data_IF_795235510031
#
_entry.id   IF_795235510031
#
_cell.length_a   1.000
_cell.length_b   1.000
_cell.length_c   1.000
_cell.angle_alpha   90.00
_cell.angle_beta   90.00
_cell.angle_gamma   90.00
#
_symmetry.space_group_name_H-M   'P 1'
#
loop_
_entity.id
_entity.type
_entity.pdbx_description
1 polymer ?
#
# COMPACT_ATOMS: atom_id res chain seq x y z
N UNK A 1 -19.38 -13.96 -5.56
CA UNK A 1 -18.59 -13.16 -4.62
C UNK A 1 -19.36 -11.61 -4.73
N UNK A 2 -20.75 -11.18 -5.81
CA UNK A 2 -21.00 -10.12 -5.81
C UNK A 2 -21.61 -9.15 -4.66
N UNK A 3 -21.77 -9.63 -3.46
CA UNK A 3 -22.92 -9.03 -2.70
C UNK A 3 -22.20 -8.66 -1.10
N UNK A 4 -20.72 -8.93 -1.05
CA UNK A 4 -20.18 -8.69 0.17
C UNK A 4 -19.65 -7.39 -0.12
N UNK A 5 -19.85 -6.69 -0.66
CA UNK A 5 -19.00 -5.08 -0.81
C UNK A 5 -20.46 -4.19 -0.87
N UNK A 6 -21.59 -4.63 -1.41
CA UNK A 6 -23.00 -4.27 -1.75
C UNK A 6 -23.58 -3.83 -0.57
N UNK A 7 -23.64 -1.91 -0.53
CA UNK A 7 -23.73 -1.21 0.26
C UNK A 7 -22.62 -0.91 1.18
N UNK A 8 -21.83 -1.41 1.11
CA UNK A 8 -20.54 -1.31 2.12
C UNK A 8 -19.80 0.46 1.92
N UNK A 9 -19.49 0.35 3.08
CA UNK A 9 -18.73 1.84 3.18
C UNK A 9 -17.60 1.18 3.30
N UNK A 10 -16.81 2.08 2.22
CA UNK A 10 -15.19 1.47 1.98
C UNK A 10 -14.38 2.78 1.39
N UNK A 11 -13.86 3.08 2.69
CA UNK A 11 -12.70 4.05 2.70
C UNK A 11 -10.97 4.15 1.97
N UNK A 12 -10.77 4.29 1.02
CA UNK A 12 -9.71 4.10 0.43
C UNK A 12 -8.76 5.46 -0.16
N UNK A 13 -7.62 5.04 0.35
CA UNK A 13 -6.37 6.39 0.06
C UNK A 13 -5.74 5.85 -0.86
N UNK A 14 -5.15 7.28 -1.57
CA UNK A 14 -4.13 6.47 -2.63
C UNK A 14 -4.78 6.50 -3.80
N UNK A 15 -5.87 6.75 -3.75
CA UNK A 15 -7.27 6.30 -4.93
C UNK A 15 -6.77 6.47 -6.14
N UNK A 16 -6.02 7.91 -6.51
CA UNK A 16 -5.62 8.23 -8.00
C UNK A 16 -5.04 7.35 -9.06
N UNK A 17 -4.33 6.43 -8.11
CA UNK A 17 -3.55 5.60 -9.14
C UNK A 17 -3.35 4.38 -8.66
N UNK A 18 -3.01 3.32 -9.66
CA UNK A 18 -2.56 2.11 -8.99
C UNK A 18 -3.64 0.68 -8.06
N UNK A 19 -3.40 0.70 -7.38
CA UNK A 19 -3.70 -0.40 -6.29
C UNK A 19 -4.96 0.17 -6.10
N UNK A 20 -5.11 1.60 -5.57
CA UNK A 20 -6.14 2.55 -4.77
C UNK A 20 -7.07 2.52 -6.00
N UNK A 21 -6.71 2.76 -7.23
CA UNK A 21 -7.32 3.11 -8.45
C UNK A 21 -8.40 1.59 -8.78
N UNK A 22 -7.98 0.47 -8.78
CA UNK A 22 -7.89 -0.56 -9.12
C UNK A 22 -9.33 -1.10 -8.33
N UNK A 23 -8.96 -0.68 -6.68
CA UNK A 23 -9.80 -1.04 -5.76
C UNK A 23 -11.65 -0.57 -5.83
N UNK A 24 -10.91 1.07 -5.64
CA UNK A 24 -11.94 1.88 -6.44
C UNK A 24 -12.94 1.25 -7.50
N UNK A 25 -12.47 1.30 -8.43
CA UNK A 25 -13.33 0.50 -9.46
C UNK A 25 -14.14 -1.16 -9.02
N UNK A 26 -12.84 -1.97 -8.91
CA UNK A 26 -13.70 -3.46 -8.28
C UNK A 26 -14.93 -3.06 -7.07
N UNK A 27 -14.31 -2.53 -6.64
CA UNK A 27 -15.55 -2.30 -5.19
C UNK A 27 -16.84 -1.40 -5.87
N UNK A 28 -16.44 -0.28 -6.76
CA UNK A 28 -18.22 -0.05 -7.68
C UNK A 28 -18.33 -0.73 -7.95
N UNK A 29 -17.84 -1.44 -9.19
CA UNK A 29 -18.46 -2.37 -9.58
C UNK A 29 -19.47 -3.98 -8.47
N UNK A 30 -19.30 -3.89 -7.15
CA UNK A 30 -19.78 -4.55 -6.46
C UNK A 30 -21.04 -3.92 -5.93
N UNK A 31 -20.83 -2.32 -5.76
CA UNK A 31 -21.95 -1.52 -5.47
C UNK A 31 -21.68 -1.16 -4.17
N UNK A 32 -20.32 -0.86 -3.89
CA UNK A 32 -19.95 -0.22 -2.93
C UNK A 32 -20.14 0.88 -3.06
N UNK A 33 -20.38 1.68 -1.29
CA UNK A 33 -20.48 3.23 -0.91
C UNK A 33 -18.87 3.89 -1.23
N UNK A 34 -18.41 4.54 -1.95
CA UNK A 34 -16.79 4.71 -1.45
C UNK A 34 -16.83 6.58 -0.88
N UNK A 35 -15.55 6.32 -0.21
CA UNK A 35 -14.88 7.10 0.22
C UNK A 35 -13.23 7.77 0.06
N UNK A 36 -12.99 8.40 -1.36
CA UNK A 36 -11.82 8.10 -1.72
C UNK A 36 -11.01 8.92 -1.65
N UNK A 37 -10.00 9.13 -1.35
CA UNK A 37 -8.43 10.19 -1.48
C UNK A 37 -7.15 10.24 -1.75
N UNK A 38 -6.61 11.14 -2.33
CA UNK A 38 -5.34 11.16 -2.85
C UNK A 38 -4.79 12.65 -2.65
N UNK A 39 -3.42 12.86 -2.85
CA UNK A 39 -2.63 13.74 -2.71
C UNK A 39 -2.56 15.09 -4.43
N UNK A 40 -3.03 13.78 -5.46
CA UNK A 40 -3.11 13.92 -6.79
C UNK A 40 -4.65 14.17 -7.24
N UNK A 41 -4.97 15.51 -7.36
CA UNK A 41 -6.75 16.11 -7.51
C UNK A 41 -6.84 15.33 -9.14
N UNK A 42 -6.10 15.70 -9.60
CA UNK A 42 -6.45 15.68 -11.46
C UNK A 42 -6.23 13.66 -11.44
N UNK A 43 -5.61 13.03 -11.14
CA UNK A 43 -6.04 11.66 -11.05
C UNK A 43 -7.04 10.60 -10.24
N UNK A 44 -7.15 11.55 -8.92
CA UNK A 44 -8.48 11.35 -8.11
C UNK A 44 -10.15 12.11 -9.15
N UNK A 45 -9.95 12.88 -9.27
CA UNK A 45 -10.88 13.25 -10.48
C UNK A 45 -11.04 12.12 -11.66
N UNK A 46 -9.88 11.81 -12.12
CA UNK A 46 -10.32 10.65 -13.15
C UNK A 46 -10.75 9.07 -12.40
N UNK A 47 -10.50 8.80 -11.64
CA UNK A 47 -10.93 7.25 -10.93
C UNK A 47 -12.44 8.00 -10.45
N UNK A 48 -12.57 9.18 -10.00
CA UNK A 48 -14.21 9.17 -9.62
C UNK A 48 -14.90 9.18 -10.72
N UNK A 49 -14.62 9.64 -12.08
CA UNK A 49 -14.79 9.78 -13.47
C UNK A 49 -15.13 7.96 -13.85
N UNK A 50 -14.36 6.94 -14.11
CA UNK A 50 -14.38 5.50 -13.69
C UNK A 50 -14.96 4.80 -13.26
N UNK A 51 -15.62 5.38 -12.52
CA UNK A 51 -16.10 4.66 -11.15
C UNK A 51 -17.78 4.63 -11.58
N UNK A 52 -17.94 5.79 -12.57
CA UNK A 52 -19.42 5.95 -12.89
C UNK A 52 -20.11 6.71 -11.76
N UNK A 53 -21.51 6.99 -12.86
CA UNK A 53 -22.56 7.88 -11.54
C UNK A 53 -23.53 7.08 -10.75
N UNK A 54 -23.52 5.77 -10.97
CA UNK A 54 -24.51 4.99 -10.09
C UNK A 54 -23.66 4.75 -8.53
N UNK A 55 -22.83 4.80 -8.36
CA UNK A 55 -22.44 5.03 -6.92
C UNK A 55 -22.04 6.13 -5.91
N UNK A 56 -22.74 6.10 -4.83
CA UNK A 56 -22.67 6.77 -4.04
C UNK A 56 -20.91 7.39 -3.35
N UNK A 57 -20.35 8.53 -3.81
CA UNK A 57 -19.20 8.55 -3.86
C UNK A 57 -19.07 9.70 -2.96
N UNK A 58 -17.64 10.03 -2.78
CA UNK A 58 -17.22 11.03 -1.66
C UNK A 58 -15.67 11.07 -2.15
N UNK A 59 -15.02 11.90 -2.34
CA UNK A 59 -13.69 11.90 -2.59
C UNK A 59 -13.14 13.68 -1.95
N UNK A 60 -12.22 13.40 -1.17
CA UNK A 60 -11.40 14.59 -0.58
C UNK A 60 -9.71 14.45 -1.37
N UNK A 61 -8.88 15.34 -1.27
CA UNK A 61 -8.13 15.93 -1.46
C UNK A 61 -6.62 16.17 -0.19
N UNK A 62 -6.29 15.42 -0.13
CA UNK A 62 -5.18 15.72 1.26
C UNK A 62 -3.76 14.98 1.10
N UNK A 63 -2.49 15.35 1.44
CA UNK A 63 -1.60 14.79 2.03
C UNK A 63 -1.43 13.71 3.49
N UNK A 64 -1.05 12.70 3.57
CA UNK A 64 -1.36 11.49 4.48
C UNK A 64 -0.48 12.00 5.46
N UNK A 65 0.43 12.80 4.92
CA UNK A 65 1.40 13.86 6.43
C UNK A 65 0.40 14.30 6.74
N UNK A 66 -0.83 15.08 7.19
CA UNK A 66 -1.44 16.42 7.38
C UNK A 66 -2.56 15.27 8.64
N UNK A 67 -1.97 15.38 9.56
CA UNK A 67 -3.10 14.65 10.96
C UNK A 67 -4.52 15.00 10.90
N UNK A 68 -4.58 16.95 10.47
CA UNK A 68 -5.85 17.50 11.18
C UNK A 68 -6.91 17.10 9.70
N UNK A 69 -6.24 16.98 8.30
CA UNK A 69 -7.32 16.84 7.50
C UNK A 69 -7.56 15.35 7.43
N UNK A 70 -6.73 14.43 7.75
CA UNK A 70 -7.06 12.79 7.91
C UNK A 70 -7.93 12.67 9.51
N UNK A 71 -8.19 13.37 10.29
CA UNK A 71 -9.04 13.64 11.88
C UNK A 71 -10.32 14.00 10.82
N UNK A 72 -10.39 15.00 10.07
CA UNK A 72 -11.68 16.15 9.59
C UNK A 72 -12.32 15.21 8.42
N UNK A 73 -11.25 14.14 7.33
CA UNK A 73 -11.77 13.67 6.68
C UNK A 73 -12.71 12.00 7.16
N UNK A 74 -11.60 11.91 8.49
CA UNK A 74 -12.95 10.56 8.71
C UNK A 74 -14.29 10.69 9.74
N UNK A 75 -14.16 12.24 10.26
CA UNK A 75 -15.74 12.74 10.81
C UNK A 75 -16.57 13.13 9.69
N UNK A 76 -16.06 13.80 8.44
CA UNK A 76 -16.57 14.00 7.59
C UNK A 76 -17.26 12.30 6.93
N UNK A 77 -16.32 11.51 6.39
CA UNK A 77 -16.92 10.13 6.19
C UNK A 77 -17.95 9.99 7.21
N UNK A 78 -17.44 9.80 8.84
CA UNK A 78 -18.89 9.00 8.96
C UNK A 78 -20.36 10.15 9.17
N UNK A 79 -20.32 11.42 8.65
CA UNK A 79 -21.38 12.26 8.77
C UNK A 79 -22.09 12.13 7.86
N UNK A 80 -21.39 11.77 6.35
CA UNK A 80 -21.85 11.57 5.08
C UNK A 80 -22.50 10.53 4.52
N UNK A 81 -21.53 9.69 5.14
CA UNK A 81 -21.81 8.24 4.22
C UNK A 81 -22.21 7.28 5.67
N UNK A 82 -22.10 7.60 7.08
CA UNK A 82 -22.15 6.73 8.20
C UNK A 82 -20.74 5.87 8.36
N UNK A 83 -20.87 4.85 9.41
CA UNK A 83 -19.59 4.46 9.78
C UNK A 83 -18.57 3.57 9.24
N UNK A 84 -17.70 3.73 8.51
CA UNK A 84 -17.00 2.40 7.26
C UNK A 84 -16.89 1.14 7.79
N UNK A 85 -17.14 0.67 6.56
CA UNK A 85 -16.86 -1.10 6.68
C UNK A 85 -15.30 -1.51 6.41
N UNK A 86 -15.05 -0.68 5.65
CA UNK A 86 -13.48 -1.05 5.76
C UNK A 86 -12.66 0.46 5.10
N UNK A 87 -11.39 -0.34 5.58
CA UNK A 87 -10.62 1.12 5.45
C UNK A 87 -9.39 0.55 4.62
N UNK A 88 -9.05 1.06 3.65
CA UNK A 88 -7.74 0.12 2.80
C UNK A 88 -6.58 1.53 2.73
N UNK A 89 -5.82 1.64 3.49
CA UNK A 89 -4.72 2.21 3.78
C UNK A 89 -3.44 1.71 2.79
N UNK A 90 -3.97 2.61 1.19
CA UNK A 90 -2.74 2.64 -0.24
C UNK A 90 -1.84 3.36 -0.04
N UNK A 91 -2.52 4.55 0.15
CA UNK A 91 -1.42 6.07 -0.31
C UNK A 91 -0.18 5.49 0.40
N UNK A 92 0.73 5.50 -0.34
CA UNK A 92 2.30 5.56 -0.05
C UNK A 92 3.32 6.21 -1.15
N UNK A 93 4.39 6.31 -1.20
CA UNK A 93 5.59 6.54 -1.80
C UNK A 93 6.59 5.74 -1.52
N UNK A 94 7.61 5.73 -2.80
CA UNK A 94 9.01 5.34 -2.42
C UNK A 94 9.89 6.24 -3.19
N UNK A 95 10.87 7.05 -2.68
CA UNK A 95 12.45 7.31 -3.28
C UNK A 95 13.38 5.88 -3.62
N UNK A 96 14.44 6.31 -4.40
CA UNK A 96 15.19 5.67 -4.42
C UNK A 96 17.04 6.39 -4.28
N UNK A 97 17.85 5.77 -3.68
CA UNK A 97 19.52 6.77 -3.23
C UNK A 97 19.81 5.53 -2.60
N UNK A 98 21.15 5.65 -2.09
CA UNK A 98 21.68 4.95 -1.25
C UNK A 98 21.90 5.65 -0.41
N UNK A 99 21.36 5.22 1.28
CA UNK A 99 21.64 5.78 2.82
C UNK A 99 22.90 6.87 2.45
N UNK A 100 23.80 6.88 2.19
CA UNK A 100 25.04 8.30 2.37
C UNK A 100 24.42 8.91 0.95
N UNK A 101 23.64 9.34 0.57
CA UNK A 101 23.16 10.18 -0.66
C UNK A 101 21.90 10.62 -0.27
N UNK A 102 21.21 10.06 0.36
CA UNK A 102 19.93 10.58 0.42
C UNK A 102 19.39 11.26 2.06
N UNK A 103 18.68 12.60 1.37
CA UNK A 103 18.86 13.51 2.69
C UNK A 103 17.95 13.00 3.57
N UNK A 104 18.02 13.49 5.04
CA UNK A 104 17.43 12.87 6.37
C UNK A 104 15.78 13.49 6.13
N UNK A 105 15.56 14.27 5.33
CA UNK A 105 13.58 14.98 5.22
C UNK A 105 13.53 13.85 4.28
N UNK A 106 14.29 13.82 3.10
CA UNK A 106 13.41 12.47 1.98
C UNK A 106 12.82 11.46 2.67
N UNK A 107 13.83 10.43 3.80
CA UNK A 107 13.84 9.55 4.57
C UNK A 107 12.94 9.63 5.28
N UNK A 108 12.41 10.98 6.26
CA UNK A 108 11.62 11.40 7.20
C UNK A 108 9.70 11.77 6.53
N UNK A 109 10.48 12.23 5.17
CA UNK A 109 8.99 12.54 4.38
C UNK A 109 8.38 10.44 3.71
N UNK A 110 8.79 10.17 3.74
CA UNK A 110 8.72 8.21 3.26
C UNK A 110 7.95 7.81 4.20
N UNK A 111 8.46 8.45 5.60
CA UNK A 111 8.19 7.55 6.84
C UNK A 111 6.47 8.15 7.47
N UNK A 112 6.80 9.57 7.10
CA UNK A 112 5.18 10.61 7.76
C UNK A 112 4.13 10.21 6.52
N UNK A 113 4.48 9.64 5.90
CA UNK A 113 3.23 9.24 4.52
C UNK A 113 2.98 8.04 4.51
N UNK A 114 4.16 7.02 4.60
CA UNK A 114 3.97 5.68 4.58
C UNK A 114 3.64 4.68 5.79
N UNK A 115 4.07 5.08 6.51
CA UNK A 115 3.98 4.97 8.25
C UNK A 115 3.19 5.49 9.05
N UNK A 116 3.40 6.88 9.34
CA UNK A 116 2.75 7.74 10.00
C UNK A 116 1.14 8.07 9.41
N UNK A 117 0.77 7.77 8.24
CA UNK A 117 -0.39 8.37 7.52
C UNK A 117 -1.15 7.15 7.88
N UNK A 118 -0.48 5.88 7.58
CA UNK A 118 -1.12 4.52 7.82
C UNK A 118 -1.83 4.52 9.50
N UNK A 119 -1.09 4.72 10.32
CA UNK A 119 -1.19 4.84 11.47
C UNK A 119 -2.54 5.58 11.81
N UNK A 120 -2.12 7.11 11.83
CA UNK A 120 -3.31 8.39 12.10
C UNK A 120 -4.54 8.19 11.34
N UNK A 121 -4.67 7.38 9.66
CA UNK A 121 -5.77 6.97 9.52
C UNK A 121 -6.55 5.82 10.20
N UNK A 122 -5.44 4.91 10.68
CA UNK A 122 -6.07 3.33 11.55
C UNK A 122 -6.94 4.23 12.87
N UNK A 123 -5.89 5.34 13.46
CA UNK A 123 -6.79 5.82 14.81
C UNK A 123 -7.61 6.76 14.52
N UNK A 124 -7.60 7.67 13.48
CA UNK A 124 -8.71 7.92 13.04
C UNK A 124 -10.00 7.19 12.43
N UNK A 125 -9.97 6.11 12.22
CA UNK A 125 -11.39 5.16 12.01
C UNK A 125 -11.68 3.85 12.71
N UNK A 126 -10.77 3.75 13.46
CA UNK A 126 -10.78 2.74 14.62
C UNK A 126 -12.08 2.59 14.90
N UNK A 127 -12.89 3.38 15.55
CA UNK A 127 -13.78 3.47 16.32
C UNK A 127 -15.30 2.79 15.38
N UNK A 128 -15.03 3.47 13.92
CA UNK A 128 -16.20 3.20 12.78
C UNK A 128 -15.85 1.84 12.70
N UNK A 129 -14.58 1.53 12.50
CA UNK A 129 -14.45 -0.16 12.10
C UNK A 129 -14.63 -1.09 13.37
N UNK A 130 -15.04 -0.88 14.69
CA UNK A 130 -15.09 -1.47 15.51
C UNK A 130 -16.37 -1.37 16.03
N UNK A 131 -17.31 -0.64 15.82
CA UNK A 131 -18.62 -0.47 15.79
C UNK A 131 -19.62 -1.43 14.65
N UNK A 132 -18.79 -1.39 13.50
CA UNK A 132 -19.21 -2.50 12.27
C UNK A 132 -18.51 -4.06 12.01
N UNK A 133 -17.94 -4.31 12.99
CA UNK A 133 -16.86 -5.74 12.93
C UNK A 133 -16.43 -5.54 11.77
N UNK A 134 -15.48 -4.49 11.55
CA UNK A 134 -15.41 -4.12 9.97
C UNK A 134 -13.75 -4.66 9.39
N UNK A 135 -12.86 -4.09 8.79
CA UNK A 135 -12.23 -4.22 8.50
C UNK A 135 -10.83 -3.00 8.23
N UNK A 136 -9.66 -3.47 8.92
CA UNK A 136 -8.80 -2.46 8.52
C UNK A 136 -7.25 -3.14 7.47
N UNK A 137 -7.48 -2.48 6.44
CA UNK A 137 -6.16 -3.13 5.30
C UNK A 137 -5.30 -2.28 5.08
N UNK A 138 -4.11 -2.44 5.44
CA UNK A 138 -2.79 -1.35 5.66
C UNK A 138 -1.80 -2.37 3.99
N UNK A 139 -1.48 -1.35 3.42
CA UNK A 139 -0.52 -1.88 2.65
C UNK A 139 0.99 -2.04 2.99
N UNK A 140 1.43 -2.84 2.84
CA UNK A 140 2.85 -2.99 3.52
C UNK A 140 3.27 -3.22 1.93
N UNK A 141 4.53 -4.07 1.74
CA UNK A 141 5.57 -4.39 0.62
C UNK A 141 6.39 -5.77 1.00
N UNK A 142 6.81 -6.79 -0.12
CA UNK A 142 7.80 -7.49 0.34
C UNK A 142 8.78 -6.72 1.35
N UNK A 143 9.31 -5.68 0.40
CA UNK A 143 10.22 -5.09 1.44
C UNK A 143 9.89 -4.55 2.90
N UNK A 144 8.81 -5.02 3.33
CA UNK A 144 8.47 -4.96 4.35
C UNK A 144 8.96 -7.13 5.55
N UNK A 145 9.30 -8.00 4.61
CA UNK A 145 10.08 -8.91 4.88
C UNK A 145 11.78 -9.07 4.37
N UNK A 146 11.97 -8.10 3.43
CA UNK A 146 13.53 -7.93 3.15
C UNK A 146 14.22 -6.67 3.30
N UNK A 147 15.50 -6.12 3.74
CA UNK A 147 16.39 -5.30 2.90
C UNK A 147 16.63 -5.44 1.47
N UNK A 148 16.77 -3.94 0.85
CA UNK A 148 17.42 -3.82 -0.46
C UNK A 148 17.91 -2.62 -0.41
N UNK A 149 19.00 -2.80 -1.31
CA UNK A 149 19.80 -1.62 -1.39
C UNK A 149 19.34 -0.93 -1.99
N UNK A 150 19.51 0.81 -1.89
CA UNK A 150 18.90 2.08 -2.16
C UNK A 150 17.50 2.20 -1.76
N UNK A 151 16.80 1.47 -0.90
CA UNK A 151 15.41 1.36 -0.11
C UNK A 151 15.42 1.33 0.99
N UNK A 152 16.88 1.81 1.84
CA UNK A 152 16.84 2.29 3.22
C UNK A 152 15.05 2.47 3.86
N UNK A 153 15.02 3.31 3.65
CA UNK A 153 13.66 4.48 4.44
C UNK A 153 12.66 3.50 3.96
N UNK A 154 12.56 3.31 2.89
CA UNK A 154 11.35 2.50 1.97
C UNK A 154 11.25 1.23 2.73
N UNK A 155 12.04 0.53 2.94
CA UNK A 155 11.74 -1.03 3.68
C UNK A 155 11.67 -0.62 5.24
N UNK A 156 12.45 0.04 5.77
CA UNK A 156 11.85 0.63 7.00
C UNK A 156 10.36 1.04 7.28
N UNK A 157 10.12 1.99 6.83
CA UNK A 157 8.49 1.99 6.67
C UNK A 157 7.78 1.15 6.64
N UNK A 158 8.17 0.21 5.26
CA UNK A 158 7.08 -1.01 5.23
C UNK A 158 7.25 -2.31 5.94
N UNK A 159 8.47 -2.17 7.05
CA UNK A 159 9.11 -3.13 8.24
C UNK A 159 7.89 -2.76 9.09
N UNK A 160 7.97 -1.36 9.03
CA UNK A 160 7.10 -0.71 10.45
C UNK A 160 5.21 -1.05 10.26
N UNK A 161 5.22 -0.58 9.24
CA UNK A 161 3.73 -0.76 8.75
C UNK A 161 3.24 -2.11 8.83
N UNK A 162 4.36 -3.06 8.64
CA UNK A 162 3.56 -4.65 8.86
C UNK A 162 3.69 -4.71 10.51
N UNK A 163 4.75 -4.58 11.31
CA UNK A 163 5.08 -4.47 12.43
C UNK A 163 3.57 -4.15 13.09
N UNK A 164 3.30 -2.40 12.81
CA UNK A 164 2.21 -2.22 13.62
C UNK A 164 0.53 -2.99 13.09
N UNK A 165 0.50 -2.99 12.03
CA UNK A 165 -1.09 -3.91 11.49
C UNK A 165 -0.50 -5.54 12.41
N UNK A 166 0.35 -6.41 12.02
CA UNK A 166 0.52 -7.48 13.04
C UNK A 166 0.14 -7.16 14.24
N UNK A 167 0.90 -5.90 15.44
CA UNK A 167 0.46 -6.10 16.66
C UNK A 167 -0.95 -5.48 17.11
N UNK A 168 -2.03 -4.73 15.97
CA UNK A 168 -3.09 -3.86 16.01
C UNK A 168 -4.08 -5.41 16.26
N UNK A 169 -3.54 -5.95 15.14
CA UNK A 169 -4.29 -7.32 14.98
C UNK A 169 -4.31 -8.41 16.00
N UNK A 170 -3.23 -8.75 17.01
CA UNK A 170 -3.40 -9.00 18.23
C UNK A 170 -4.04 -8.36 19.20
N UNK A 171 -3.89 -6.85 19.39
CA UNK A 171 -5.00 -6.05 20.64
C UNK A 171 -6.10 -6.21 20.10
N UNK A 172 -6.83 -6.29 19.08
CA UNK A 172 -7.95 -6.58 18.52
C UNK A 172 -8.74 -8.02 18.37
N UNK A 173 -7.85 -8.52 18.64
CA UNK A 173 -8.39 -10.34 19.00
C UNK A 173 -9.65 -10.46 19.65
N UNK A 174 -10.77 -11.17 18.85
CA UNK A 174 -11.65 -11.14 19.59
C UNK A 174 -13.07 -10.39 19.63
N UNK A 175 -12.47 -8.91 19.17
CA UNK A 175 -13.80 -8.21 18.89
C UNK A 175 -14.31 -8.36 17.42
N UNK A 176 -14.09 -9.20 16.67
CA UNK A 176 -14.67 -9.43 15.66
C UNK A 176 -14.51 -8.12 14.35
N UNK A 177 -13.55 -7.35 14.60
CA UNK A 177 -12.77 -6.75 13.54
C UNK A 177 -11.50 -7.27 12.73
N UNK A 178 -11.65 -7.36 11.27
CA UNK A 178 -10.36 -7.78 10.61
C UNK A 178 -9.09 -6.58 10.18
N UNK A 179 -7.94 -7.37 10.57
CA UNK A 179 -6.83 -6.60 10.97
C UNK A 179 -5.98 -7.43 10.00
N UNK A 180 -5.58 -6.65 8.57
CA UNK A 180 -4.88 -7.61 7.40
C UNK A 180 -3.57 -6.39 6.69
N UNK A 181 -2.08 -6.80 7.09
CA UNK A 181 -1.33 -6.88 6.19
C UNK A 181 -1.21 -7.45 5.34
N UNK A 182 -1.24 -6.41 4.02
CA UNK A 182 -0.84 -6.67 2.86
C UNK A 182 0.41 -6.57 2.37
N UNK A 183 1.21 -7.66 1.24
CA UNK A 183 2.08 -7.82 0.89
C UNK A 183 2.34 -8.00 -0.25
N UNK A 184 2.38 -6.91 -1.37
CA UNK A 184 2.77 -6.75 -2.87
C UNK A 184 3.90 -7.49 -3.15
N UNK A 185 4.26 -8.23 -4.14
CA UNK A 185 5.63 -8.10 -4.80
C UNK A 185 5.42 -7.61 -5.79
N UNK A 186 5.91 -7.61 -7.26
CA UNK A 186 6.09 -6.42 -8.31
C UNK A 186 4.72 -6.23 -8.80
N UNK A 187 4.09 -4.90 -8.64
CA UNK A 187 2.94 -4.42 -9.04
C UNK A 187 2.77 -3.68 -10.07
N UNK A 188 2.39 -3.58 -11.63
CA UNK A 188 2.50 -2.85 -12.93
C UNK A 188 2.05 -1.87 -12.45
N UNK A 189 2.38 -0.50 -11.09
CA UNK A 189 2.10 0.60 -11.11
C UNK A 189 3.40 1.45 -11.52
N UNK A 190 2.34 3.17 -11.21
CA UNK A 190 3.42 3.94 -10.98
C UNK A 190 4.49 4.59 -10.34
N UNK A 191 4.18 3.89 -9.14
CA UNK A 191 4.98 3.99 -7.66
C UNK A 191 6.45 3.89 -8.01
N UNK A 192 7.26 2.90 -8.83
CA UNK A 192 8.41 2.90 -9.11
C UNK A 192 8.86 4.39 -10.05
N UNK A 193 7.74 4.76 -11.22
CA UNK A 193 8.38 5.82 -12.38
C UNK A 193 8.03 7.27 -11.44
N UNK A 194 7.19 6.96 -10.75
CA UNK A 194 6.64 8.52 -9.85
C UNK A 194 8.15 8.25 -8.55
N UNK A 195 8.96 7.16 -8.16
CA UNK A 195 9.92 7.76 -7.22
C UNK A 195 10.72 8.56 -7.59
N UNK A 196 11.19 9.52 -6.78
CA UNK A 196 12.22 10.25 -6.86
C UNK A 196 13.53 9.52 -6.45
N UNK A 197 14.36 9.46 -7.59
CA UNK A 197 15.56 10.01 -7.06
C UNK A 197 16.46 10.65 -6.42
N UNK A 198 17.28 10.91 -5.75
CA UNK A 198 17.40 11.49 -4.66
C UNK A 198 19.02 11.49 -5.59
N UNK A 199 19.81 10.65 -6.07
CA UNK A 199 20.91 10.38 -6.73
C UNK A 199 20.91 9.02 -7.48
N UNK A 200 21.15 9.45 -8.62
CA UNK A 200 20.95 7.92 -9.49
C UNK A 200 22.03 7.13 -9.24
N UNK A 201 22.51 5.63 -9.46
CA UNK A 201 22.99 4.66 -9.11
C UNK A 201 24.52 4.89 -9.58
N UNK A 202 25.75 5.39 -8.95
CA UNK A 202 26.81 5.46 -9.49
C UNK A 202 27.25 4.29 -10.58
N UNK A 203 26.80 3.13 -10.54
CA UNK A 203 26.87 2.21 -11.93
C UNK A 203 26.47 3.11 -13.84
N UNK A 204 25.97 4.04 -13.40
CA UNK A 204 25.76 4.96 -14.68
C UNK A 204 24.66 4.52 -15.09
N UNK A 205 23.36 3.90 -14.53
CA UNK A 205 22.18 3.28 -14.73
C UNK A 205 21.47 5.07 -14.83
N UNK A 206 20.69 4.49 -15.86
CA UNK A 206 19.96 5.80 -16.44
C UNK A 206 18.67 5.48 -15.69
N UNK A 207 17.87 6.59 -15.79
CA UNK A 207 16.05 6.38 -14.86
C UNK A 207 15.55 5.35 -15.71
N UNK A 208 15.47 5.52 -17.17
CA UNK A 208 14.97 4.43 -18.46
C UNK A 208 15.32 3.14 -17.97
N UNK A 209 16.52 2.97 -18.04
CA UNK A 209 16.94 1.27 -17.39
C UNK A 209 16.25 0.96 -16.58
N UNK A 210 16.14 1.90 -15.20
CA UNK A 210 15.69 1.62 -13.75
C UNK A 210 14.22 1.45 -13.98
N UNK A 211 13.35 1.91 -14.65
CA UNK A 211 12.22 2.37 -14.90
C UNK A 211 11.78 0.66 -16.01
N UNK A 212 12.49 0.43 -16.77
CA UNK A 212 12.76 -1.02 -17.52
C UNK A 212 12.45 -1.85 -16.83
N UNK A 213 13.88 -1.94 -16.25
CA UNK A 213 14.72 -3.16 -14.61
C UNK A 213 12.76 -3.07 -13.74
N UNK A 214 12.37 -2.57 -13.66
CA UNK A 214 10.99 -2.46 -12.11
C UNK A 214 9.95 -2.95 -13.22
N UNK A 215 9.78 -2.47 -14.41
CA UNK A 215 8.63 -3.05 -15.48
C UNK A 215 9.05 -4.78 -15.84
N UNK A 216 10.16 -5.68 -15.78
CA UNK A 216 9.55 -6.53 -15.94
C UNK A 216 9.72 -7.43 -14.94
N UNK A 217 9.75 -6.80 -13.59
CA UNK A 217 9.71 -7.26 -12.47
C UNK A 217 8.44 -7.04 -11.67
N UNK A 218 7.52 -6.31 -12.09
CA UNK A 218 6.54 -5.77 -12.13
C UNK A 218 5.38 -6.69 -12.93
N UNK A 219 4.87 -7.91 -12.64
CA UNK A 219 4.38 -8.97 -13.36
C UNK A 219 3.08 -9.18 -12.72
N UNK A 220 2.63 -8.39 -11.67
CA UNK A 220 1.47 -8.62 -11.55
C UNK A 220 0.19 -7.27 -11.48
N UNK A 221 -0.61 -7.27 -12.51
CA UNK A 221 -1.25 -6.09 -12.61
C UNK A 221 -2.15 -5.56 -11.46
N UNK A 222 -2.34 -4.25 -11.44
CA UNK A 222 -3.28 -3.46 -10.62
C UNK A 222 -4.72 -3.95 -9.75
N UNK A 223 -5.49 -4.47 -11.07
CA UNK A 223 -6.67 -4.94 -10.81
C UNK A 223 -6.44 -6.21 -10.14
N UNK A 224 -5.29 -7.43 -10.61
CA UNK A 224 -5.27 -8.71 -10.06
C UNK A 224 -4.96 -8.29 -8.54
N UNK A 225 -4.37 -7.56 -8.20
CA UNK A 225 -4.00 -7.67 -6.81
C UNK A 225 -5.21 -6.49 -5.81
N UNK A 226 -6.21 -5.85 -6.64
CA UNK A 226 -6.95 -5.74 -5.83
C UNK A 226 -8.22 -7.04 -5.69
N UNK A 227 -8.49 -7.54 -6.85
CA UNK A 227 -9.03 -8.62 -6.54
C UNK A 227 -8.26 -9.70 -5.44
N UNK A 228 -6.98 -9.75 -5.07
CA UNK A 228 -6.76 -10.64 -3.75
C UNK A 228 -6.84 -9.81 -2.60
N UNK A 229 -6.71 -8.97 -3.11
CA UNK A 229 -7.00 -8.01 -1.50
C UNK A 229 -8.53 -8.17 -1.11
N UNK A 230 -8.94 -7.82 -2.06
CA UNK A 230 -11.21 -7.60 -1.59
C UNK A 230 -10.76 -9.41 -0.95
N UNK A 231 -10.76 -10.05 -1.72
CA UNK A 231 -10.58 -11.80 -1.11
C UNK A 231 -10.04 -11.77 0.33
N UNK A 232 -9.13 -11.35 0.60
CA UNK A 232 -8.53 -11.55 1.75
C UNK A 232 -8.97 -10.59 2.68
N UNK A 233 -9.43 -9.15 2.32
CA UNK A 233 -10.16 -8.29 3.92
C UNK A 233 -11.47 -9.08 4.22
N UNK A 234 -12.20 -9.50 2.95
CA UNK A 234 -13.73 -9.85 2.93
C UNK A 234 -13.60 -11.49 4.35
N UNK A 235 -12.56 -11.99 4.09
CA UNK A 235 -11.84 -12.95 5.15
C UNK A 235 -11.29 -12.64 5.98
N UNK A 236 -11.26 -11.50 6.24
CA UNK A 236 -10.55 -11.04 7.38
C UNK A 236 -8.99 -11.66 7.91
N UNK A 237 -8.30 -12.09 6.78
CA UNK A 237 -7.01 -12.78 6.66
C UNK A 237 -6.06 -11.53 7.27
N UNK A 238 -5.27 -11.90 8.16
CA UNK A 238 -4.26 -11.19 8.73
C UNK A 238 -2.95 -10.61 7.58
N UNK A 239 -3.07 -11.43 6.93
CA UNK A 239 -1.35 -11.78 5.67
C UNK A 239 -2.39 -11.91 4.80
N UNK A 240 -1.87 -11.02 3.42
CA UNK A 240 -2.43 -11.23 2.27
C UNK A 240 -0.99 -10.90 1.22
N UNK A 241 -0.68 -11.98 0.89
CA UNK A 241 0.49 -11.75 -0.37
C UNK A 241 0.29 -11.80 -1.51
N UNK A 242 0.66 -11.04 -2.35
CA UNK A 242 0.27 -10.73 -3.80
C UNK A 242 1.40 -11.56 -4.87
N UNK A 243 0.88 -11.86 -5.89
CA UNK A 243 2.54 -12.61 -6.72
C UNK A 243 3.13 -13.53 -6.31
N UNK A 244 3.38 -14.51 -7.43
CA UNK A 244 4.43 -15.70 -6.78
C UNK A 244 5.35 -15.71 -6.06
N UNK A 245 6.48 -14.08 -6.55
CA UNK A 245 7.25 -13.34 -5.88
C UNK A 245 7.02 -13.05 -4.71
N UNK A 246 5.88 -12.81 -4.02
CA UNK A 246 5.54 -12.32 -2.46
C UNK A 246 5.69 -13.64 -1.89
N UNK A 247 4.94 -14.65 -2.10
CA UNK A 247 5.13 -16.14 -2.02
C UNK A 247 6.92 -16.27 -1.38
N UNK A 248 7.66 -16.67 -2.51
CA UNK A 248 8.56 -16.90 -2.75
C UNK A 248 9.32 -16.04 -1.52
N UNK A 249 9.67 -14.66 -1.59
CA UNK A 249 9.82 -13.84 -0.63
C UNK A 249 9.87 -13.82 0.82
N UNK A 250 8.74 -14.33 0.80
CA UNK A 250 8.06 -14.40 2.30
C UNK A 250 8.45 -16.22 3.05
N UNK A 251 8.33 -16.81 2.52
CA UNK A 251 9.44 -17.95 2.49
C UNK A 251 10.71 -18.47 2.75
N UNK A 252 11.71 -17.89 2.02
CA UNK A 252 13.05 -17.52 1.61
C UNK A 252 13.58 -16.51 2.85
N UNK A 253 12.81 -15.39 3.42
CA UNK A 253 13.04 -14.65 4.37
C UNK A 253 13.00 -15.07 5.84
N UNK A 254 11.56 -16.14 6.07
CA UNK A 254 11.87 -16.74 7.47
C UNK A 254 12.53 -17.49 7.62
N UNK A 255 12.61 -19.02 6.52
CA UNK A 255 13.61 -19.56 6.76
C UNK A 255 15.29 -19.74 6.33
N UNK A 256 15.47 -18.58 5.59
CA UNK A 256 16.79 -17.69 5.84
C UNK A 256 16.99 -16.09 6.12
N UNK A 257 17.03 -16.05 7.59
CA UNK A 257 16.78 -14.83 7.91
C UNK A 257 17.89 -13.75 7.75
N UNK A 258 18.72 -14.14 8.03
CA UNK A 258 20.41 -13.65 7.34
C UNK A 258 20.83 -14.03 5.97
N UNK A 259 20.15 -14.89 5.44
CA UNK A 259 21.06 -15.79 4.02
C UNK A 259 20.18 -15.26 3.21
N UNK A 260 19.26 -14.45 2.96
CA UNK A 260 18.07 -14.82 2.25
C UNK A 260 18.79 -13.69 0.93
N UNK A 261 19.02 -12.97 0.95
CA UNK A 261 19.63 -11.90 0.18
C UNK A 261 21.01 -12.69 -0.84
N UNK A 262 21.43 -13.49 -0.42
CA UNK A 262 22.62 -14.39 -1.52
C UNK A 262 21.69 -15.19 -2.24
N UNK A 263 20.74 -15.69 -1.36
CA UNK A 263 19.26 -16.93 -2.33
C UNK A 263 18.57 -16.18 -3.25
N UNK A 264 18.21 -14.77 -2.70
CA UNK A 264 17.44 -14.01 -3.73
C UNK A 264 18.56 -13.39 -5.08
N UNK A 265 19.62 -13.12 -4.83
CA UNK A 265 20.45 -12.33 -5.90
C UNK A 265 20.78 -13.95 -6.61
N UNK A 266 20.89 -15.00 -6.12
CA UNK A 266 21.18 -15.77 -7.52
C UNK A 266 19.91 -16.69 -8.34
N UNK A 267 18.25 -16.13 -7.42
CA UNK A 267 17.22 -16.33 -7.91
C UNK A 267 17.10 -15.55 -9.12
N UNK A 268 17.23 -14.29 -9.22
CA UNK A 268 17.19 -13.30 -9.77
C UNK A 268 17.96 -12.80 -11.46
N UNK A 269 19.26 -13.69 -11.31
CA UNK A 269 20.17 -13.74 -12.23
C UNK A 269 20.79 -12.48 -11.81
N UNK A 270 22.20 -12.59 -11.77
CA UNK A 270 23.12 -11.28 -11.80
C UNK A 270 22.87 -10.12 -11.87
N UNK A 271 21.52 -9.82 -12.14
CA UNK A 271 20.79 -8.45 -12.87
C UNK A 271 20.17 -7.84 -11.84
N UNK A 272 20.47 -6.57 -11.16
CA UNK A 272 20.11 -5.45 -10.48
C UNK A 272 19.13 -5.31 -9.49
N UNK A 273 18.90 -6.47 -8.48
CA UNK A 273 18.16 -6.55 -7.27
C UNK A 273 19.27 -5.74 -6.08
N UNK A 274 20.62 -6.23 -6.22
CA UNK A 274 21.65 -5.59 -4.73
C UNK A 274 22.79 -5.00 -5.67
N UNK A 275 22.62 -3.62 -5.59
CA UNK A 275 23.67 -2.75 -5.59
C UNK A 275 25.17 -3.31 -6.17
N UNK A 276 25.42 -3.44 -7.10
CA UNK A 276 27.15 -3.69 -7.25
C UNK A 276 27.95 -3.34 -5.55
N UNK A 277 28.66 -4.16 -5.94
CA UNK A 277 29.85 -4.07 -4.67
C UNK A 277 30.55 -3.34 -4.89
N UNK A 278 31.31 -2.04 -3.89
CA UNK A 278 32.40 -1.16 -4.36
C UNK A 278 33.44 -1.86 -4.48
#
# INVERSE_FOLDING_TARGET
>A
MSDIYKNKICVITGAASGIGRALAITLAEQGAVLALSDINETGLSETVEMVGGSNKIMNDVFDMADAEAIASYAQKVEQTLGAADYVFNVAGLTRVGNFVDTPLESMEKVMDVNYWGVVRMSKAFLDQILSKKGTLVNISSVFGFIGYAGQTHYCASKFAVRGFTETLAQELKGTGVGICSVHPGGIATNIARNAIADKLPDNGASREEMDAAFDKMAITSPEKAAKVILKGAAKKKQRILIGSDARVISLVSRLFPVGYSKILEKYSGNNVILGDKP
#
